data_IF_504516506003
#
_entry.id   IF_504516506003
#
_cell.length_a   1.000
_cell.length_b   1.000
_cell.length_c   1.000
_cell.angle_alpha   90.00
_cell.angle_beta   90.00
_cell.angle_gamma   90.00
#
_symmetry.space_group_name_H-M   'P 1'
#
loop_
_entity.id
_entity.type
_entity.pdbx_description
1 polymer ?
#
# COMPACT_ATOMS: atom_id res chain seq x y z
N UNK A 1 1.46 26.20 -2.77
CA UNK A 1 2.33 27.08 -3.44
C UNK A 1 2.86 26.47 -4.55
N UNK A 2 3.34 26.84 -6.11
CA UNK A 2 4.33 26.26 -6.70
C UNK A 2 5.48 27.18 -6.37
N UNK A 3 6.67 26.15 -6.17
CA UNK A 3 7.97 26.71 -6.19
C UNK A 3 8.74 26.75 -7.49
N UNK A 4 9.22 27.66 -7.50
CA UNK A 4 10.25 28.04 -8.83
C UNK A 4 11.50 28.08 -8.60
N UNK A 5 12.41 27.11 -9.15
CA UNK A 5 13.80 26.82 -8.67
C UNK A 5 14.71 27.24 -10.10
N UNK A 6 16.15 27.93 -9.76
CA UNK A 6 16.49 28.42 -11.29
C UNK A 6 18.42 27.49 -11.04
N UNK A 7 18.41 27.05 -11.98
CA UNK A 7 19.55 26.63 -11.93
C UNK A 7 21.01 26.66 -12.75
N UNK A 8 22.20 27.59 -12.34
CA UNK A 8 23.01 27.93 -13.40
C UNK A 8 24.52 27.08 -13.13
N UNK A 9 24.78 26.94 -14.14
CA UNK A 9 26.19 25.97 -14.14
C UNK A 9 26.85 26.63 -14.87
N UNK A 10 28.08 26.48 -13.59
CA UNK A 10 29.31 27.18 -14.25
C UNK A 10 30.51 26.70 -14.07
N UNK A 11 31.88 26.73 -15.08
CA UNK A 11 32.56 25.82 -15.50
C UNK A 11 33.54 26.76 -13.84
N UNK A 12 34.54 25.40 -12.66
CA UNK A 12 34.71 25.97 -11.78
C UNK A 12 36.09 26.70 -11.29
N UNK A 13 36.81 26.37 -12.81
CA UNK A 13 38.02 26.92 -12.79
C UNK A 13 38.03 28.28 -13.53
N UNK A 14 37.61 28.23 -14.51
CA UNK A 14 37.32 29.59 -15.26
C UNK A 14 36.05 30.85 -14.57
N UNK A 15 34.99 30.06 -13.78
CA UNK A 15 33.58 30.85 -13.41
C UNK A 15 33.04 31.31 -15.23
N UNK A 16 33.18 30.46 -15.91
CA UNK A 16 32.47 30.70 -17.32
C UNK A 16 30.87 29.62 -17.15
N UNK A 17 29.42 30.13 -17.61
CA UNK A 17 28.13 29.56 -18.10
C UNK A 17 28.92 28.58 -18.85
N UNK A 18 28.29 27.40 -18.42
CA UNK A 18 28.38 26.44 -19.53
C UNK A 18 26.49 25.93 -20.42
N UNK A 19 27.18 26.66 -21.49
CA UNK A 19 26.29 26.71 -22.61
C UNK A 19 25.91 25.48 -22.79
N UNK A 20 24.30 24.55 -23.03
CA UNK A 20 24.35 23.34 -23.30
C UNK A 20 24.39 22.27 -22.65
N UNK A 21 25.11 22.26 -21.83
CA UNK A 21 25.02 21.46 -20.44
C UNK A 21 23.19 21.14 -20.07
N UNK A 22 23.34 19.44 -19.27
CA UNK A 22 21.99 18.95 -19.78
C UNK A 22 22.13 18.53 -18.22
N UNK A 23 22.14 19.25 -17.29
CA UNK A 23 21.91 18.45 -16.34
C UNK A 23 20.94 17.51 -15.33
N UNK A 24 21.03 16.67 -14.88
CA UNK A 24 20.30 15.79 -14.24
C UNK A 24 19.89 16.18 -12.73
N UNK A 25 18.66 16.67 -13.37
CA UNK A 25 18.20 16.90 -11.42
C UNK A 25 16.57 16.09 -11.18
N UNK A 26 16.97 16.10 -9.85
CA UNK A 26 15.81 15.66 -8.78
C UNK A 26 15.13 16.64 -7.65
N UNK A 27 14.22 15.70 -7.11
CA UNK A 27 13.75 16.32 -5.95
C UNK A 27 13.34 15.17 -4.78
N UNK A 28 14.21 15.30 -3.55
CA UNK A 28 14.07 14.65 -2.64
C UNK A 28 13.28 14.66 -1.47
N UNK A 29 12.11 14.63 -0.69
CA UNK A 29 11.20 14.84 0.33
C UNK A 29 12.12 14.19 1.55
N UNK A 30 12.49 15.75 1.87
CA UNK A 30 13.37 15.73 3.26
C UNK A 30 12.69 15.12 4.62
N UNK A 31 12.75 14.00 5.18
CA UNK A 31 12.15 12.99 6.43
C UNK A 31 12.91 13.47 7.66
N UNK A 32 14.10 14.23 7.57
CA UNK A 32 14.35 14.56 9.00
C UNK A 32 15.02 15.93 9.02
N UNK A 33 15.49 16.14 9.96
CA UNK A 33 16.02 17.62 10.43
C UNK A 33 17.74 17.17 10.39
N UNK A 34 18.30 16.02 10.14
CA UNK A 34 19.28 16.51 9.65
C UNK A 34 20.47 16.60 8.18
N UNK A 35 20.96 18.12 8.56
CA UNK A 35 21.55 18.63 7.66
C UNK A 35 22.80 17.86 7.34
N UNK A 36 22.18 17.68 5.67
CA UNK A 36 23.04 16.76 5.02
C UNK A 36 24.37 17.11 4.75
N UNK A 37 25.13 16.46 5.23
CA UNK A 37 26.79 17.35 4.92
C UNK A 37 26.58 17.53 3.48
N UNK A 38 27.44 18.25 2.53
CA UNK A 38 27.94 18.40 1.36
C UNK A 38 28.53 17.24 0.65
N UNK A 39 29.51 16.48 1.43
CA UNK A 39 29.95 15.00 1.33
C UNK A 39 29.00 13.87 1.22
N UNK A 40 28.04 14.25 1.54
CA UNK A 40 27.05 13.11 1.62
C UNK A 40 25.88 13.85 0.28
N UNK A 41 25.84 14.77 0.04
CA UNK A 41 24.88 14.94 -0.87
C UNK A 41 25.96 14.68 -2.76
N UNK A 42 27.26 15.17 -2.74
CA UNK A 42 28.15 14.22 -3.63
C UNK A 42 28.26 12.81 -3.59
N UNK A 43 28.50 12.10 -2.78
CA UNK A 43 28.26 10.61 -2.75
C UNK A 43 26.94 9.98 -3.12
N UNK A 44 25.72 10.61 -3.37
CA UNK A 44 24.61 10.32 -3.58
C UNK A 44 24.10 10.53 -4.90
N UNK A 45 24.83 12.07 -5.66
CA UNK A 45 24.78 12.68 -6.54
C UNK A 45 25.95 11.40 -7.62
N UNK A 46 27.38 11.11 -7.44
CA UNK A 46 27.97 10.37 -7.92
C UNK A 46 27.14 8.76 -7.92
N UNK A 47 26.53 8.23 -6.76
CA UNK A 47 25.68 7.01 -7.18
C UNK A 47 24.67 7.43 -8.45
N UNK A 48 23.92 8.00 -8.34
CA UNK A 48 22.77 8.40 -9.45
C UNK A 48 23.10 8.61 -10.48
N UNK A 49 24.31 9.09 -10.59
CA UNK A 49 24.59 9.60 -11.88
C UNK A 49 25.76 8.27 -12.50
N UNK A 50 25.69 7.62 -11.73
CA UNK A 50 26.93 6.19 -12.43
C UNK A 50 25.93 5.67 -12.73
N UNK A 51 24.99 5.24 -12.71
CA UNK A 51 23.89 4.51 -13.44
C UNK A 51 24.14 3.02 -13.12
N UNK A 52 24.68 2.82 -11.72
CA UNK A 52 25.64 1.43 -11.80
C UNK A 52 23.85 0.70 -11.09
N UNK A 53 24.14 -0.47 -11.90
CA UNK A 53 23.33 -2.05 -11.07
C UNK A 53 23.77 -1.99 -9.59
N UNK A 54 24.30 -1.47 -9.45
CA UNK A 54 25.21 -1.85 -8.35
C UNK A 54 24.37 -0.63 -6.78
N UNK A 55 23.81 0.42 -7.45
CA UNK A 55 23.44 1.64 -6.24
C UNK A 55 21.86 0.57 -5.17
N UNK A 56 22.34 0.22 -4.68
CA UNK A 56 21.27 -0.18 -3.33
C UNK A 56 20.38 0.53 -3.85
N UNK A 57 18.99 -0.12 -4.00
CA UNK A 57 17.94 0.65 -3.53
C UNK A 57 17.86 1.06 -1.67
N UNK A 58 17.33 2.19 -2.25
CA UNK A 58 17.30 2.83 -0.60
C UNK A 58 16.57 2.59 0.34
N UNK A 59 15.78 1.47 -0.76
CA UNK A 59 14.71 0.45 0.27
C UNK A 59 15.34 -0.83 0.31
N UNK A 60 15.51 -1.21 1.25
CA UNK A 60 15.93 -2.64 1.31
C UNK A 60 15.26 -3.71 1.49
N UNK A 61 15.16 -4.18 -0.20
CA UNK A 61 13.76 -4.86 -0.52
C UNK A 61 14.28 -6.75 0.31
N UNK A 62 15.70 -6.76 0.55
CA UNK A 62 15.65 -8.39 1.75
C UNK A 62 14.77 -8.55 2.54
N UNK A 63 14.00 -7.08 2.98
CA UNK A 63 13.21 -7.50 4.34
C UNK A 63 11.48 -7.49 3.90
N UNK A 64 11.27 -7.28 2.44
CA UNK A 64 9.91 -7.49 2.08
C UNK A 64 9.88 -8.49 1.33
N UNK A 65 8.42 -8.97 1.59
CA UNK A 65 7.71 -9.64 0.29
C UNK A 65 6.82 -8.75 -0.61
N UNK A 66 6.67 -9.25 -1.59
CA UNK A 66 5.61 -9.25 -2.47
C UNK A 66 4.35 -9.73 -2.42
N UNK A 67 2.54 -9.35 -2.43
CA UNK A 67 2.04 -9.76 -2.58
C UNK A 67 1.07 -9.09 -3.19
N UNK A 68 0.47 -9.84 -4.61
CA UNK A 68 -0.22 -8.99 -5.38
C UNK A 68 -1.76 -9.99 -5.52
N UNK A 69 -2.61 -9.48 -5.64
CA UNK A 69 -4.34 -9.66 -5.80
C UNK A 69 -4.11 -9.40 -7.27
N UNK A 70 -4.76 -10.72 -7.91
CA UNK A 70 -4.45 -10.72 -9.19
C UNK A 70 -6.21 -11.13 -9.95
N UNK A 71 -6.29 -10.68 -11.18
CA UNK A 71 -7.74 -10.62 -11.68
C UNK A 71 -8.59 -12.08 -11.81
N UNK A 72 -7.28 -13.15 -11.78
CA UNK A 72 -7.64 -14.94 -11.95
C UNK A 72 -8.07 -15.38 -10.41
N UNK A 73 -8.38 -14.15 -9.35
CA UNK A 73 -8.70 -14.76 -8.45
C UNK A 73 -7.73 -15.56 -7.38
N UNK A 74 -6.87 -15.09 -7.76
CA UNK A 74 -5.63 -15.14 -6.94
C UNK A 74 -4.96 -14.24 -5.50
N UNK A 75 -4.16 -14.65 -4.68
CA UNK A 75 -3.31 -13.55 -4.56
C UNK A 75 -1.46 -14.46 -4.42
N UNK A 76 -0.55 -13.80 -5.40
CA UNK A 76 0.66 -14.29 -5.11
C UNK A 76 1.37 -13.82 -4.25
N UNK A 77 2.44 -14.70 -3.32
CA UNK A 77 3.45 -14.27 -2.44
C UNK A 77 4.27 -14.50 -3.42
N UNK A 78 5.32 -13.69 -3.74
CA UNK A 78 6.73 -13.06 -4.40
C UNK A 78 7.93 -12.65 -3.25
N UNK A 79 8.73 -13.39 -3.51
CA UNK A 79 10.14 -12.90 -2.90
C UNK A 79 11.19 -12.49 -3.84
N UNK A 80 11.32 -10.73 -3.86
CA UNK A 80 11.89 -10.22 -4.46
C UNK A 80 13.42 -10.80 -5.00
N UNK A 81 14.02 -11.30 -3.45
CA UNK A 81 15.25 -11.54 -3.65
C UNK A 81 16.16 -12.81 -4.35
N UNK A 82 14.82 -13.78 -4.55
CA UNK A 82 15.39 -15.06 -5.02
C UNK A 82 16.29 -14.39 -5.97
N UNK A 83 17.19 -15.55 -6.57
CA UNK A 83 18.43 -14.91 -7.94
C UNK A 83 17.99 -15.36 -9.31
N UNK A 84 18.64 -15.29 -9.95
CA UNK A 84 17.54 -15.25 -11.42
C UNK A 84 17.20 -16.65 -11.74
N UNK A 85 17.83 -17.54 -11.37
CA UNK A 85 18.20 -19.04 -11.62
C UNK A 85 16.74 -19.82 -11.01
N UNK A 86 16.25 -19.40 -9.82
CA UNK A 86 14.77 -19.54 -8.77
C UNK A 86 13.76 -18.81 -9.02
N UNK A 87 12.76 -19.52 -9.34
CA UNK A 87 10.80 -18.75 -8.98
C UNK A 87 11.18 -17.92 -7.50
N UNK A 88 11.04 -16.94 -8.33
CA UNK A 88 10.54 -15.44 -7.23
C UNK A 88 8.76 -15.74 -6.60
N UNK A 89 8.06 -17.19 -7.31
CA UNK A 89 7.49 -16.83 -6.64
C UNK A 89 7.38 -17.93 -5.66
N UNK A 90 6.84 -17.84 -4.12
CA UNK A 90 6.36 -18.60 -3.16
C UNK A 90 5.54 -19.32 -2.99
N UNK A 91 4.51 -19.18 -3.13
CA UNK A 91 3.28 -19.80 -3.43
C UNK A 91 2.03 -18.69 -3.62
N UNK A 92 1.03 -19.40 -4.34
CA UNK A 92 -0.42 -18.77 -4.63
C UNK A 92 -1.56 -19.51 -4.13
N UNK A 93 -2.07 -18.33 -3.17
CA UNK A 93 -3.52 -18.26 -2.43
C UNK A 93 -5.20 -18.23 -3.69
N UNK A 94 -5.18 -19.69 -3.54
CA UNK A 94 -6.98 -19.07 -4.41
C UNK A 94 -8.21 -18.76 -3.72
N UNK A 95 -8.54 -17.79 -3.88
CA UNK A 95 -9.84 -16.95 -3.40
C UNK A 95 -11.03 -17.69 -4.31
N UNK A 96 -11.98 -17.25 -3.42
CA UNK A 96 -13.45 -18.14 -4.22
C UNK A 96 -14.03 -17.36 -4.89
N UNK A 97 -13.23 -15.74 -5.08
CA UNK A 97 -13.97 -14.46 -6.53
C UNK A 97 -12.75 -14.12 -6.66
N UNK A 98 -13.04 -12.66 -7.18
CA UNK A 98 -12.29 -11.63 -7.52
C UNK A 98 -12.38 -10.76 -6.73
N UNK A 99 -10.73 -10.28 -5.82
CA UNK A 99 -10.74 -9.64 -4.82
C UNK A 99 -10.43 -8.54 -5.39
N UNK A 100 -11.62 -7.16 -4.79
CA UNK A 100 -11.28 -6.08 -4.70
C UNK A 100 -10.78 -4.86 -4.16
N UNK A 101 -11.00 -4.72 -3.08
CA UNK A 101 -9.56 -4.07 -1.91
C UNK A 101 -9.10 -5.28 -1.21
N UNK A 102 -8.09 -4.95 -0.63
CA UNK A 102 -7.39 -5.36 0.31
C UNK A 102 -6.81 -4.52 1.56
N UNK A 103 -6.72 -5.12 2.99
CA UNK A 103 -6.25 -4.51 3.90
C UNK A 103 -5.05 -5.31 4.54
N UNK A 104 -3.82 -5.34 5.30
CA UNK A 104 -3.10 -6.51 6.46
C UNK A 104 -3.29 -5.69 7.56
N UNK A 105 -3.11 -6.30 8.64
CA UNK A 105 -3.37 -6.40 9.73
C UNK A 105 -2.01 -6.97 10.30
N UNK A 106 -1.29 -6.33 10.35
CA UNK A 106 0.47 -7.10 10.91
C UNK A 106 0.13 -7.65 12.54
N UNK A 107 -0.18 -7.18 13.48
CA UNK A 107 -0.18 -7.50 14.32
C UNK A 107 -0.80 -8.87 14.62
N UNK A 108 -1.84 -9.37 13.81
CA UNK A 108 -2.27 -10.77 13.71
C UNK A 108 -1.71 -11.39 12.58
N UNK A 109 -0.86 -10.92 11.78
CA UNK A 109 -0.59 -11.27 10.40
C UNK A 109 -1.80 -11.91 9.45
N UNK A 110 -2.63 -11.27 9.37
CA UNK A 110 -4.19 -11.60 8.58
C UNK A 110 -4.12 -10.60 7.38
N UNK A 111 -4.37 -10.87 5.81
CA UNK A 111 -4.92 -10.62 4.78
C UNK A 111 -6.58 -10.46 5.25
N UNK A 112 -7.02 -9.52 4.78
CA UNK A 112 -8.28 -9.21 4.40
C UNK A 112 -8.99 -8.64 2.85
N UNK A 113 -9.97 -9.45 2.62
CA UNK A 113 -9.39 -9.12 0.87
C UNK A 113 -11.27 -8.73 0.86
N UNK A 114 -12.16 -8.15 -0.10
CA UNK A 114 -13.12 -7.82 0.13
C UNK A 114 -13.54 -8.94 -1.35
N UNK A 115 -14.26 -9.47 -1.38
CA UNK A 115 -15.01 -10.35 -2.28
C UNK A 115 -16.31 -9.35 -2.95
N UNK A 116 -16.52 -8.88 -3.51
CA UNK A 116 -17.57 -7.66 -4.03
C UNK A 116 -19.08 -8.60 -4.88
N UNK A 117 -18.96 -9.27 -5.13
CA UNK A 117 -19.47 -10.41 -5.73
C UNK A 117 -20.02 -11.78 -5.58
N UNK A 118 -18.96 -11.92 -3.94
CA UNK A 118 -19.42 -13.01 -3.43
C UNK A 118 -20.30 -12.82 -2.11
N UNK A 119 -20.29 -11.41 -1.55
CA UNK A 119 -20.57 -10.71 -0.65
C UNK A 119 -20.47 -11.02 0.33
N UNK A 120 -18.44 -11.38 0.38
CA UNK A 120 -17.77 -11.92 1.42
C UNK A 120 -16.77 -10.87 1.90
N UNK A 121 -15.79 -11.10 2.58
CA UNK A 121 -14.44 -10.90 2.98
C UNK A 121 -13.47 -12.34 2.83
N UNK A 122 -12.85 -12.38 2.15
CA UNK A 122 -11.78 -13.68 2.35
C UNK A 122 -10.96 -12.92 3.68
N UNK A 123 -10.43 -14.20 4.42
CA UNK A 123 -9.41 -13.98 5.62
C UNK A 123 -8.45 -15.25 5.14
N UNK A 124 -6.71 -14.18 4.73
CA UNK A 124 -5.97 -15.13 4.67
C UNK A 124 -4.60 -15.17 5.36
N UNK A 125 -3.98 -16.32 6.61
CA UNK A 125 -2.98 -16.22 7.18
C UNK A 125 -1.65 -15.92 6.13
N UNK A 126 -1.27 -14.52 6.24
CA UNK A 126 0.52 -14.17 5.85
C UNK A 126 1.11 -15.28 5.99
N UNK A 127 1.49 -15.79 7.28
CA UNK A 127 2.29 -16.60 8.02
C UNK A 127 2.86 -18.04 6.95
N UNK A 128 1.32 -18.52 7.04
CA UNK A 128 1.17 -19.68 6.72
C UNK A 128 0.99 -19.89 4.88
N UNK A 129 0.12 -18.53 4.01
CA UNK A 129 -0.23 -18.52 3.14
C UNK A 129 -1.12 -18.93 2.79
N UNK A 130 -2.05 -19.32 3.27
CA UNK A 130 -3.69 -20.13 3.40
C UNK A 130 -4.55 -19.60 3.37
N UNK A 131 -5.67 -19.44 2.65
CA UNK A 131 -6.94 -19.29 2.83
C UNK A 131 -7.60 -19.61 4.43
N UNK A 132 -8.25 -19.09 5.35
CA UNK A 132 -8.49 -19.31 6.37
C UNK A 132 -10.39 -19.72 6.55
N UNK A 133 -10.81 -18.71 6.04
CA UNK A 133 -12.03 -18.68 5.76
C UNK A 133 -12.50 -17.56 5.21
N UNK A 134 -13.85 -17.29 4.74
CA UNK A 134 -14.53 -16.25 4.39
C UNK A 134 -15.64 -16.23 5.43
N UNK A 135 -16.15 -14.87 5.24
CA UNK A 135 -16.86 -13.98 5.95
C UNK A 135 -17.75 -13.10 5.59
N UNK A 136 -19.13 -14.17 5.65
CA UNK A 136 -20.25 -13.31 5.03
C UNK A 136 -20.86 -12.20 5.08
N UNK A 137 -20.69 -11.39 4.23
CA UNK A 137 -21.42 -10.13 4.70
C UNK A 137 -22.59 -9.59 4.19
N UNK A 138 -23.56 -10.75 4.05
CA UNK A 138 -24.91 -10.22 3.51
C UNK A 138 -25.20 -10.37 2.17
N UNK A 139 -26.62 -11.40 1.69
CA UNK A 139 -26.88 -11.00 0.43
C UNK A 139 -26.51 -9.79 -0.36
N UNK A 140 -26.52 -9.76 -1.49
CA UNK A 140 -26.68 -8.42 -2.23
C UNK A 140 -26.16 -6.81 -1.22
N UNK A 141 -25.05 -6.63 -0.21
CA UNK A 141 -23.73 -6.12 0.56
C UNK A 141 -22.94 -5.74 -0.34
N UNK A 142 -22.50 -6.22 -1.40
CA UNK A 142 -21.15 -5.63 -2.13
C UNK A 142 -19.91 -4.99 -1.55
N UNK A 143 -19.70 -5.58 -0.75
CA UNK A 143 -18.05 -5.54 0.20
C UNK A 143 -17.62 -4.79 -1.11
N UNK A 144 -16.76 -3.50 -0.21
CA UNK A 144 -15.51 -3.29 -1.53
C UNK A 144 -15.09 -2.40 -0.65
N UNK A 145 -14.55 -1.42 0.09
CA UNK A 145 -13.16 -0.79 0.76
C UNK A 145 -13.07 -1.07 2.07
N UNK A 146 -11.54 -1.27 2.46
CA UNK A 146 -11.52 -1.72 3.60
C UNK A 146 -10.33 -0.87 4.13
N UNK A 147 -10.44 -0.95 5.91
CA UNK A 147 -9.66 -0.03 6.33
C UNK A 147 -9.61 -0.89 7.64
N UNK A 148 -7.88 -0.78 7.86
CA UNK A 148 -7.33 -1.33 9.21
C UNK A 148 -7.88 -0.29 10.12
N UNK A 149 -8.43 0.05 11.72
CA UNK A 149 -8.58 0.92 12.66
C UNK A 149 -6.76 0.95 12.95
N UNK A 150 -6.63 2.48 14.03
CA UNK A 150 -5.68 2.41 14.06
C UNK A 150 -5.04 1.50 15.23
N UNK A 151 -6.07 0.89 15.89
CA UNK A 151 -5.25 -0.11 17.09
C UNK A 151 -4.99 -1.23 16.25
N UNK A 152 -5.05 -1.38 14.91
CA UNK A 152 -4.97 -2.86 14.46
C UNK A 152 -6.04 -4.34 14.71
N UNK A 153 -6.97 -3.90 15.40
CA UNK A 153 -8.03 -4.72 16.42
C UNK A 153 -9.21 -4.81 15.22
N UNK A 154 -9.52 -4.27 14.01
CA UNK A 154 -10.39 -3.85 13.42
C UNK A 154 -10.71 -3.79 11.92
N UNK A 155 -10.90 -4.63 11.33
CA UNK A 155 -10.99 -4.35 9.75
C UNK A 155 -12.58 -3.69 9.58
N UNK A 156 -12.95 -2.62 9.15
CA UNK A 156 -13.82 -2.05 9.06
C UNK A 156 -14.07 -1.98 7.46
N UNK A 157 -15.17 -2.31 6.83
CA UNK A 157 -15.25 -3.03 5.28
C UNK A 157 -17.09 -2.12 4.90
N UNK A 158 -16.78 -1.16 4.00
CA UNK A 158 -18.04 -0.56 3.06
C UNK A 158 -18.57 -1.40 2.38
N UNK A 159 -20.31 -1.43 2.87
CA UNK A 159 -20.90 -2.50 2.15
C UNK A 159 -21.61 -1.09 1.44
N UNK A 160 -21.93 -1.14 0.06
CA UNK A 160 -22.12 -0.42 -1.16
C UNK A 160 -23.91 -0.77 -1.19
N UNK A 161 -24.11 -2.13 -1.18
CA UNK A 161 -25.40 -2.70 -1.48
C UNK A 161 -25.87 -2.34 -0.49
N UNK A 162 -25.40 -2.37 0.72
CA UNK A 162 -26.12 -1.86 2.50
C UNK A 162 -26.10 -1.13 2.88
N UNK A 163 -25.44 0.39 2.46
CA UNK A 163 -25.86 1.48 3.49
C UNK A 163 -25.41 1.12 4.27
N UNK A 164 -24.09 0.34 4.69
CA UNK A 164 -23.73 -0.13 6.06
C UNK A 164 -21.99 -0.24 6.14
N UNK A 165 -21.91 0.03 6.82
CA UNK A 165 -19.74 -0.22 7.49
C UNK A 165 -19.96 -1.54 8.71
N UNK A 166 -19.19 -2.38 8.13
CA UNK A 166 -19.24 -3.57 8.98
C UNK A 166 -17.62 -3.62 9.17
N UNK A 167 -17.87 -3.67 10.83
CA UNK A 167 -16.53 -4.32 11.56
C UNK A 167 -16.36 -5.70 11.69
N UNK A 168 -14.89 -5.92 11.36
CA UNK A 168 -14.42 -7.52 11.52
C UNK A 168 -13.15 -7.59 12.55
N UNK A 169 -13.28 -8.37 13.75
CA UNK A 169 -12.41 -8.25 14.57
C UNK A 169 -11.07 -9.29 13.79
N UNK A 170 -10.38 -8.43 14.00
CA UNK A 170 -8.77 -8.88 13.51
C UNK A 170 -7.67 -10.53 13.58
N UNK A 171 -8.20 -10.95 14.88
CA UNK A 171 -7.95 -12.07 15.34
C UNK A 171 -8.98 -13.33 14.83
N UNK A 172 -10.15 -13.11 14.51
CA UNK A 172 -11.25 -14.24 14.30
C UNK A 172 -11.25 -14.10 12.83
N UNK A 173 -11.05 -13.00 12.40
CA UNK A 173 -11.85 -12.70 10.90
C UNK A 173 -13.30 -12.62 10.97
N UNK A 174 -14.09 -12.02 11.70
CA UNK A 174 -15.49 -12.48 12.27
C UNK A 174 -15.85 -10.79 12.43
N UNK A 175 -17.49 -10.60 11.62
CA UNK A 175 -18.22 -9.75 12.04
C UNK A 175 -18.44 -9.66 13.68
N UNK A 176 -18.05 -8.24 14.26
CA UNK A 176 -18.51 -7.74 15.35
C UNK A 176 -19.56 -6.57 15.43
N UNK A 177 -19.81 -5.80 14.46
CA UNK A 177 -20.27 -4.67 14.70
C UNK A 177 -20.93 -4.24 13.06
N UNK A 178 -22.29 -3.86 13.37
CA UNK A 178 -22.28 -2.83 11.76
C UNK A 178 -23.24 -1.61 12.21
N UNK A 179 -22.58 -0.68 11.66
CA UNK A 179 -23.12 0.79 11.57
C UNK A 179 -23.69 1.20 10.53
N UNK A 180 -25.17 1.50 10.04
CA UNK A 180 -25.54 2.60 9.02
C UNK A 180 -24.58 3.68 8.72
N UNK A 181 -24.59 3.91 7.44
CA UNK A 181 -24.31 4.69 7.02
C UNK A 181 -24.96 5.53 5.75
N UNK A 182 -24.51 6.83 5.05
CA UNK A 182 -25.28 6.86 3.80
C UNK A 182 -25.57 5.92 2.78
N UNK A 183 -25.92 6.33 1.68
CA UNK A 183 -25.94 4.89 0.18
C UNK A 183 -24.82 5.26 -0.44
N UNK A 184 -24.34 4.35 -1.57
CA UNK A 184 -23.61 4.71 -2.29
C UNK A 184 -22.37 3.77 -1.89
N UNK A 185 -21.79 4.31 -3.27
CA UNK A 185 -20.24 3.92 -3.07
C UNK A 185 -19.42 4.10 -1.74
N UNK A 186 -18.66 3.72 -0.44
CA UNK A 186 -17.88 4.02 0.68
C UNK A 186 -16.31 4.09 -0.11
N UNK A 187 -16.07 5.20 0.81
CA UNK A 187 -14.61 5.37 0.77
C UNK A 187 -14.24 5.61 2.76
N UNK A 188 -13.54 4.59 3.22
CA UNK A 188 -13.26 4.76 4.30
C UNK A 188 -11.34 4.86 4.81
N UNK A 189 -11.51 5.82 6.01
CA UNK A 189 -10.19 6.46 6.02
C UNK A 189 -10.09 6.00 7.50
N UNK A 190 -9.40 5.25 8.27
CA UNK A 190 -8.64 5.43 9.22
C UNK A 190 -7.64 6.26 9.37
N UNK A 191 -7.63 7.39 10.40
CA UNK A 191 -6.89 8.41 10.93
C UNK A 191 -5.90 7.74 12.09
N UNK A 192 -4.56 7.75 11.40
CA UNK A 192 -3.09 7.29 12.09
C UNK A 192 -3.44 8.35 13.10
N UNK A 193 -3.29 7.92 14.37
CA UNK A 193 -3.30 8.76 16.04
C UNK A 193 -4.54 8.69 15.84
N UNK A 194 -5.46 8.36 16.12
CA UNK A 194 -6.92 8.95 16.10
C UNK A 194 -7.82 7.84 15.97
N UNK A 195 -8.59 7.89 17.35
CA UNK A 195 -9.81 6.67 17.32
C UNK A 195 -11.12 6.98 16.32
N UNK A 196 -10.93 7.74 15.28
CA UNK A 196 -11.82 8.58 14.10
C UNK A 196 -11.44 7.47 12.85
N UNK A 197 -12.70 6.60 12.28
CA UNK A 197 -12.96 6.14 10.84
C UNK A 197 -14.37 7.42 10.42
N UNK A 198 -13.51 7.97 9.38
CA UNK A 198 -14.46 8.59 8.56
C UNK A 198 -14.47 8.00 7.25
N UNK A 199 -15.94 7.93 6.64
CA UNK A 199 -17.00 7.34 5.92
C UNK A 199 -17.35 8.73 4.89
N UNK A 200 -16.81 8.24 3.74
CA UNK A 200 -17.50 8.94 2.33
C UNK A 200 -19.00 8.24 1.91
N UNK A 201 -19.30 8.88 1.09
CA UNK A 201 -20.73 8.53 0.65
C UNK A 201 -21.31 9.05 -0.31
N UNK A 202 -20.99 8.37 -1.78
CA UNK A 202 -21.21 8.86 -2.72
C UNK A 202 -22.53 9.07 -3.72
N UNK A 203 -23.61 8.52 -2.65
CA UNK A 203 -25.03 8.41 -3.01
C UNK A 203 -26.28 8.89 -1.89
N UNK A 204 -25.52 9.85 -1.02
CA UNK A 204 -26.74 10.74 -0.15
C UNK A 204 -25.79 11.44 0.49
N UNK A 205 -26.68 12.82 0.62
CA UNK A 205 -25.79 14.23 1.52
C UNK A 205 -25.70 13.75 2.74
#
# INVERSE_FOLDING_TARGET
GAAQAQIGLADSASGRALGGARPAAWLLRRHSEQVASEASCDAKAAALMSGSLGARATVDLNSYRLVTLNHDHTLAFINPHVGLQNSKLESIVQLPGLGHDWVYAPATQRLFVSLREQHAVAVVDVATRTLLHTEATGAGSLPTRLALDEAGQRVWVGLDGAAEVLALDTTRGRSTARVAVGQGLHTLVAAEGSPWLFVGNAGSD
#
